data_IF_038227804767
#
_entry.id   IF_038227804767
#
_cell.length_a   1.000
_cell.length_b   1.000
_cell.length_c   1.000
_cell.angle_alpha   90.00
_cell.angle_beta   90.00
_cell.angle_gamma   90.00
#
_symmetry.space_group_name_H-M   'P 1'
#
loop_
_entity.id
_entity.type
_entity.pdbx_description
1 polymer ?
#
# COMPACT_ATOMS: atom_id res chain seq x y z
N UNK A 1 14.05 -5.59 -30.63
CA UNK A 1 14.81 -5.38 -29.70
C UNK A 1 15.50 -4.31 -28.77
N UNK A 2 15.22 -4.33 -27.65
CA UNK A 2 14.91 -3.41 -26.56
C UNK A 2 15.70 -2.17 -27.21
N UNK A 3 15.00 -0.77 -27.00
CA UNK A 3 16.02 0.48 -27.41
C UNK A 3 17.00 0.25 -26.09
N UNK A 4 18.38 0.89 -26.24
CA UNK A 4 19.28 1.22 -25.35
C UNK A 4 18.83 2.61 -24.75
N UNK A 5 18.90 2.86 -23.84
CA UNK A 5 19.05 4.64 -22.96
C UNK A 5 20.56 4.15 -22.67
N UNK A 6 21.48 5.29 -23.05
CA UNK A 6 22.47 5.82 -23.19
C UNK A 6 23.48 4.22 -23.17
N UNK A 7 23.67 3.46 -24.05
CA UNK A 7 24.08 2.29 -24.08
C UNK A 7 24.02 1.39 -22.73
N UNK A 8 22.60 1.28 -21.95
CA UNK A 8 22.43 0.25 -20.90
C UNK A 8 21.11 -0.66 -21.34
N UNK A 9 20.84 -1.55 -21.33
CA UNK A 9 19.62 -1.88 -21.20
C UNK A 9 18.99 -1.49 -20.13
N UNK A 10 17.84 -0.75 -20.00
CA UNK A 10 16.57 -0.77 -19.19
C UNK A 10 15.44 -1.14 -19.01
N UNK A 11 16.10 -1.58 -17.89
CA UNK A 11 14.40 -2.36 -17.08
C UNK A 11 13.49 -1.41 -17.51
N UNK A 12 12.24 -1.75 -17.71
CA UNK A 12 11.05 -1.07 -17.71
C UNK A 12 10.17 -1.16 -16.72
N UNK A 13 9.67 -0.19 -16.19
CA UNK A 13 9.08 -0.05 -15.01
C UNK A 13 8.39 -1.47 -14.91
N UNK A 14 8.26 -1.52 -13.70
CA UNK A 14 7.20 -2.64 -13.68
C UNK A 14 5.94 -2.33 -13.04
N UNK A 15 5.67 -1.13 -13.35
CA UNK A 15 4.23 0.00 -13.20
C UNK A 15 3.72 -0.43 -13.96
N UNK A 16 2.22 -0.26 -13.99
CA UNK A 16 1.14 -0.43 -15.13
C UNK A 16 1.32 1.33 -15.41
N UNK A 17 1.50 1.49 -16.79
CA UNK A 17 1.69 2.91 -17.02
C UNK A 17 0.72 3.75 -17.37
N UNK A 18 -0.73 3.05 -17.55
CA UNK A 18 -1.79 4.05 -17.65
C UNK A 18 -2.59 3.55 -16.53
N UNK A 19 -1.99 3.46 -15.01
CA UNK A 19 -2.38 3.80 -13.74
C UNK A 19 -2.32 4.71 -12.79
N UNK A 20 -3.16 5.31 -12.22
CA UNK A 20 -2.90 6.14 -11.26
C UNK A 20 -3.12 5.34 -10.10
N UNK A 21 -1.95 5.22 -9.18
CA UNK A 21 -1.87 4.17 -7.95
C UNK A 21 -2.60 5.34 -7.05
N UNK A 22 -3.22 6.88 -7.13
CA UNK A 22 -3.50 7.32 -5.74
C UNK A 22 -4.99 6.97 -6.33
N UNK A 23 -5.66 6.13 -7.13
CA UNK A 23 -6.78 6.59 -7.74
C UNK A 23 -7.62 5.36 -6.85
N UNK A 24 -9.15 5.24 -6.47
CA UNK A 24 -9.67 4.50 -5.95
C UNK A 24 -9.47 2.85 -6.24
N UNK A 25 -9.18 2.15 -5.74
CA UNK A 25 -8.95 0.33 -6.00
C UNK A 25 -8.20 0.06 -4.64
N UNK A 26 -8.50 -1.46 -4.65
CA UNK A 26 -7.82 -2.16 -3.66
C UNK A 26 -6.05 -2.59 -3.85
N UNK A 27 -5.27 -2.57 -3.31
CA UNK A 27 -3.57 -2.74 -3.12
C UNK A 27 -4.04 -4.07 -2.16
N UNK A 28 -3.17 -5.44 -3.51
CA UNK A 28 -2.66 -6.51 -2.32
C UNK A 28 -1.52 -5.52 -2.07
N UNK A 29 -0.52 -5.67 -0.42
CA UNK A 29 0.29 -5.04 -0.26
C UNK A 29 1.63 -6.13 0.77
N UNK A 30 2.47 -6.26 0.38
CA UNK A 30 3.24 -7.36 0.90
C UNK A 30 4.72 -5.91 1.25
N UNK A 31 4.78 -6.65 2.76
CA UNK A 31 6.00 -5.56 3.46
C UNK A 31 7.25 -6.43 3.78
N UNK A 32 8.40 -6.83 3.69
CA UNK A 32 9.22 -7.67 3.63
C UNK A 32 10.36 -6.66 4.44
N UNK A 33 10.52 -7.68 5.50
CA UNK A 33 11.89 -7.14 6.11
C UNK A 33 13.49 -7.23 5.31
N UNK A 34 14.34 -6.14 5.75
CA UNK A 34 15.43 -6.45 4.94
C UNK A 34 15.88 -7.73 4.93
N UNK A 35 16.52 -8.20 4.11
CA UNK A 35 16.97 -10.36 4.13
C UNK A 35 15.78 -10.89 4.87
N UNK A 36 14.53 -11.02 4.61
CA UNK A 36 13.80 -11.33 4.92
C UNK A 36 13.89 -11.77 6.68
N UNK A 37 14.79 -10.87 7.52
CA UNK A 37 14.99 -11.41 9.03
C UNK A 37 13.28 -11.17 9.19
N UNK A 38 13.74 -12.32 10.50
CA UNK A 38 12.34 -12.86 11.46
C UNK A 38 12.11 -11.80 12.72
N UNK A 39 11.72 -10.42 12.27
CA UNK A 39 12.09 -9.37 13.28
C UNK A 39 10.60 -9.07 13.75
N UNK A 40 9.57 -9.53 13.15
CA UNK A 40 7.88 -9.62 13.23
C UNK A 40 7.72 -11.16 14.38
N UNK A 41 8.56 -11.69 15.03
CA UNK A 41 8.00 -12.76 15.57
C UNK A 41 8.76 -14.18 14.99
N UNK A 42 7.95 -15.12 15.02
CA UNK A 42 7.96 -16.01 15.35
C UNK A 42 6.98 -17.40 15.11
N UNK A 43 7.12 -18.38 14.50
CA UNK A 43 6.03 -19.22 14.12
C UNK A 43 5.95 -21.06 14.91
N UNK A 44 4.82 -21.11 16.12
CA UNK A 44 5.43 -22.29 17.30
C UNK A 44 4.09 -22.88 17.19
N UNK A 45 3.65 -23.94 16.94
CA UNK A 45 2.34 -24.66 17.12
C UNK A 45 1.54 -24.28 16.55
N UNK A 46 1.72 -23.92 15.18
CA UNK A 46 1.48 -22.99 13.54
C UNK A 46 0.24 -22.10 14.35
N UNK A 47 0.90 -21.42 15.68
CA UNK A 47 0.85 -19.81 15.54
C UNK A 47 1.42 -19.05 15.57
N UNK A 48 1.33 -17.60 15.12
CA UNK A 48 2.07 -16.06 15.43
C UNK A 48 2.17 -15.72 16.60
N UNK A 49 3.72 -15.91 17.10
CA UNK A 49 3.82 -14.95 18.27
C UNK A 49 4.32 -13.85 17.70
N UNK A 50 4.07 -13.22 18.09
CA UNK A 50 4.10 -11.55 17.49
C UNK A 50 5.38 -11.14 18.67
N UNK A 51 6.65 -11.03 18.50
CA UNK A 51 7.63 -9.90 19.06
C UNK A 51 7.26 -8.38 19.46
N UNK A 52 7.75 -7.89 20.03
CA UNK A 52 7.73 -6.48 20.48
C UNK A 52 7.52 -5.87 18.92
N UNK A 53 8.29 -5.96 18.32
CA UNK A 53 8.51 -4.97 16.92
C UNK A 53 7.38 -5.65 15.81
N UNK A 54 6.92 -6.69 15.88
CA UNK A 54 5.96 -7.37 15.72
C UNK A 54 4.39 -6.52 15.73
N UNK A 55 4.16 -6.84 17.32
CA UNK A 55 3.48 -5.77 17.78
C UNK A 55 2.79 -4.78 17.16
N UNK A 56 4.26 -3.81 17.27
CA UNK A 56 4.06 -2.07 16.58
C UNK A 56 3.49 -2.30 15.45
N UNK A 57 4.27 -3.23 14.51
CA UNK A 57 4.07 -3.31 13.29
C UNK A 57 2.37 -3.27 12.85
N UNK A 58 2.02 -4.00 13.76
CA UNK A 58 0.33 -4.97 13.58
C UNK A 58 -0.73 -3.35 14.33
N UNK A 59 0.18 -2.90 15.06
CA UNK A 59 -0.43 -1.35 15.81
C UNK A 59 -0.56 -0.46 14.44
N UNK A 60 0.79 -0.36 13.82
CA UNK A 60 0.90 0.85 13.10
C UNK A 60 -0.06 0.39 11.68
N UNK A 61 -0.04 -0.77 11.51
CA UNK A 61 -1.29 -1.19 10.36
C UNK A 61 -2.39 -0.99 10.70
N UNK A 62 -2.85 -1.38 11.97
CA UNK A 62 -4.21 -0.86 11.82
C UNK A 62 -4.72 0.47 12.30
N UNK A 63 -3.78 1.23 12.37
CA UNK A 63 -3.82 2.88 12.72
C UNK A 63 -3.66 3.54 11.10
N UNK A 64 -3.39 2.92 10.36
CA UNK A 64 -3.49 3.23 9.00
C UNK A 64 -4.75 4.26 8.35
N UNK A 65 -6.36 3.88 8.83
CA UNK A 65 -7.42 4.54 8.49
C UNK A 65 -7.52 6.03 9.63
N UNK A 66 -6.74 5.69 10.71
CA UNK A 66 -6.86 6.80 11.65
C UNK A 66 -5.69 8.35 10.70
N UNK A 67 -4.54 7.42 10.49
CA UNK A 67 -4.17 8.76 9.81
C UNK A 67 -4.63 9.69 8.20
N UNK A 68 -5.14 8.26 7.44
CA UNK A 68 -5.16 8.25 6.57
C UNK A 68 -6.95 8.03 5.96
N UNK A 69 -8.12 8.99 6.54
CA UNK A 69 -9.09 8.99 6.65
C UNK A 69 -10.09 7.85 5.29
N UNK A 70 -9.46 8.24 4.56
CA UNK A 70 -10.04 7.75 3.32
C UNK A 70 -9.34 5.71 2.55
N UNK A 71 -8.55 5.84 3.77
CA UNK A 71 -7.93 4.25 3.64
C UNK A 71 -8.97 3.15 4.42
N UNK A 72 -9.39 2.45 3.74
CA UNK A 72 -9.93 1.22 4.65
C UNK A 72 -8.86 0.23 4.76
N UNK A 73 -9.13 -1.13 5.38
CA UNK A 73 -8.40 -2.33 5.75
C UNK A 73 -9.51 -3.43 5.33
N UNK A 74 -8.73 -4.05 4.83
CA UNK A 74 -9.23 -5.55 4.60
C UNK A 74 -8.45 -6.55 5.42
N UNK A 75 -8.73 -7.56 5.12
CA UNK A 75 -7.94 -9.24 6.06
C UNK A 75 -5.91 -8.12 5.55
N UNK A 76 -5.43 -8.47 6.83
CA UNK A 76 -4.03 -8.83 6.56
C UNK A 76 -3.87 -10.04 8.32
N UNK A 77 -2.45 -10.00 7.63
CA UNK A 77 -1.45 -11.11 8.57
C UNK A 77 0.11 -10.54 8.67
N UNK A 78 -0.04 -10.61 9.52
CA UNK A 78 2.00 -10.32 10.48
C UNK A 78 2.32 -11.52 9.95
N UNK A 79 3.54 -12.24 9.51
CA UNK A 79 4.33 -13.04 9.66
C UNK A 79 5.66 -12.49 9.99
N UNK A 80 6.41 -13.81 10.20
CA UNK A 80 7.51 -13.37 11.76
C UNK A 80 8.79 -12.53 10.55
N UNK A 81 8.81 -12.81 9.53
CA UNK A 81 10.18 -11.26 8.51
C UNK A 81 8.96 -10.79 6.99
N UNK A 82 7.85 -10.56 6.79
CA UNK A 82 6.81 -9.64 5.97
C UNK A 82 5.54 -9.42 6.95
N UNK A 83 4.55 -8.64 6.44
CA UNK A 83 3.08 -8.29 6.40
C UNK A 83 2.70 -8.49 5.36
N UNK A 84 1.56 -9.33 5.09
CA UNK A 84 0.31 -9.50 4.21
C UNK A 84 -0.66 -8.10 4.23
N UNK A 85 -1.04 -7.40 3.56
CA UNK A 85 -3.24 -7.22 3.81
C UNK A 85 -3.21 -6.34 2.55
N UNK A 86 -4.50 -6.29 2.16
CA UNK A 86 -5.67 -5.20 1.60
C UNK A 86 -5.93 -3.82 2.09
N UNK A 87 -4.75 -2.87 1.18
CA UNK A 87 -5.42 -1.63 1.53
C UNK A 87 -6.34 -1.20 0.17
N UNK A 88 -7.75 -0.75 1.27
CA UNK A 88 -8.08 0.19 0.00
C UNK A 88 -8.39 1.62 -0.20
N UNK A 89 -8.16 2.33 -1.25
CA UNK A 89 -8.33 3.55 -1.41
C UNK A 89 -10.02 4.43 -1.87
N UNK A 90 -10.49 4.81 -0.77
CA UNK A 90 -12.19 5.19 -0.91
C UNK A 90 -11.80 6.78 -0.71
N UNK A 91 -11.44 7.33 -1.79
CA UNK A 91 -11.38 8.83 -1.59
C UNK A 91 -13.26 8.85 -2.19
N UNK A 92 -14.03 9.67 -1.34
CA UNK A 92 -15.13 10.67 -1.99
C UNK A 92 -14.79 11.50 -2.91
N UNK A 93 -15.25 11.80 -3.96
CA UNK A 93 -14.91 13.02 -4.91
C UNK A 93 -15.26 14.18 -4.27
N UNK A 94 -14.57 15.25 -4.23
CA UNK A 94 -14.84 16.54 -3.77
C UNK A 94 -16.46 16.78 -3.89
N UNK A 95 -16.95 16.80 -3.58
CA UNK A 95 -18.39 16.77 -3.35
C UNK A 95 -18.23 18.78 -4.49
N UNK A 96 -18.76 19.01 -5.97
CA UNK A 96 -18.56 20.12 -6.26
C UNK A 96 -18.94 21.29 -5.15
N UNK A 97 -18.21 21.80 -5.47
CA UNK A 97 -17.54 23.34 -4.62
C UNK A 97 -18.88 24.21 -5.10
N UNK A 98 -20.40 23.92 -4.46
CA UNK A 98 -21.52 24.94 -4.36
C UNK A 98 -20.48 26.56 -3.79
N UNK A 99 -19.73 26.99 -4.31
CA UNK A 99 -19.74 28.31 -4.97
C UNK A 99 -18.76 28.36 -5.18
N UNK A 100 -18.89 29.64 -6.50
CA UNK A 100 -18.33 30.58 -7.12
C UNK A 100 -16.78 29.98 -8.04
N UNK A 101 -17.38 29.73 -9.47
CA UNK A 101 -16.96 30.13 -10.62
C UNK A 101 -17.65 29.02 -11.82
N UNK A 102 -19.12 29.32 -12.36
CA UNK A 102 -18.57 28.71 -13.93
C UNK A 102 -18.28 29.94 -14.48
N UNK A 103 -17.80 29.35 -15.20
CA UNK A 103 -17.58 30.10 -16.74
C UNK A 103 -18.03 30.12 -17.65
N UNK A 104 -18.63 31.23 -18.32
CA UNK A 104 -19.30 31.35 -19.32
C UNK A 104 -19.06 29.96 -20.53
N UNK A 105 -20.11 29.10 -21.21
CA UNK A 105 -19.83 28.08 -21.96
C UNK A 105 -19.57 29.48 -23.56
N UNK A 106 -18.72 29.64 -24.27
CA UNK A 106 -18.65 30.13 -25.52
C UNK A 106 -19.08 28.94 -26.19
#
# INVERSE_FOLDING_TARGET
MPAKFRNKFRIESARKMDWDYGSNAAYFITICTKDRRCYFGEIKHNEMHLSEIGKIADQYWREIPQHFPFVRLENHVVMPNHIHGIVIIEKTDPVETQDLASLPAV
#
